data_IF_616148042718
#
_entry.id   IF_616148042718
#
_cell.length_a   1.000
_cell.length_b   1.000
_cell.length_c   1.000
_cell.angle_alpha   90.00
_cell.angle_beta   90.00
_cell.angle_gamma   90.00
#
_symmetry.space_group_name_H-M   'P 1'
#
loop_
_entity.id
_entity.type
_entity.pdbx_description
1 polymer ?
#
# COMPACT_ATOMS: atom_id res chain seq x y z
N UNK A 1 -8.82 -7.74 -24.82
CA UNK A 1 -9.32 -8.94 -23.98
C UNK A 1 -8.72 -10.37 -24.98
N UNK A 2 -8.11 -11.05 -23.92
CA UNK A 2 -7.76 -12.49 -24.68
C UNK A 2 -8.64 -13.01 -25.70
N UNK A 3 -8.27 -13.49 -26.80
CA UNK A 3 -8.92 -14.32 -27.67
C UNK A 3 -8.20 -15.60 -27.78
N UNK A 4 -8.55 -16.96 -27.98
CA UNK A 4 -8.44 -18.22 -28.76
C UNK A 4 -8.84 -18.57 -29.79
N UNK A 5 -7.86 -17.98 -30.92
CA UNK A 5 -8.35 -18.10 -32.35
C UNK A 5 -8.18 -19.80 -32.37
N UNK A 6 -8.71 -20.63 -33.44
CA UNK A 6 -8.90 -21.94 -34.10
C UNK A 6 -8.93 -21.99 -35.59
N UNK A 7 -8.26 -22.61 -36.25
CA UNK A 7 -8.96 -22.51 -37.86
C UNK A 7 -9.47 -23.68 -38.43
N UNK A 8 -10.91 -23.57 -38.52
CA UNK A 8 -11.92 -24.72 -38.72
C UNK A 8 -12.12 -24.87 -40.08
N UNK A 9 -11.68 -25.98 -41.11
CA UNK A 9 -12.56 -25.76 -42.61
C UNK A 9 -11.92 -24.40 -43.15
N UNK A 10 -10.39 -24.12 -42.84
CA UNK A 10 -9.65 -22.83 -43.78
C UNK A 10 -10.26 -21.60 -43.27
N UNK A 11 -11.31 -21.20 -42.20
CA UNK A 11 -11.56 -20.23 -42.00
C UNK A 11 -10.94 -20.33 -40.09
N UNK A 12 -10.41 -19.04 -39.78
CA UNK A 12 -10.37 -18.64 -38.34
C UNK A 12 -11.08 -18.22 -37.57
N UNK A 13 -12.19 -18.83 -36.77
CA UNK A 13 -12.78 -18.43 -35.73
C UNK A 13 -12.37 -18.30 -34.32
N UNK A 14 -12.76 -16.85 -33.97
CA UNK A 14 -11.92 -16.58 -32.60
C UNK A 14 -12.76 -16.18 -31.56
N UNK A 15 -12.55 -17.48 -30.44
CA UNK A 15 -13.37 -17.18 -28.82
C UNK A 15 -12.51 -16.19 -28.14
N UNK A 16 -13.27 -15.70 -27.38
CA UNK A 16 -13.61 -14.63 -26.14
C UNK A 16 -12.83 -15.68 -25.21
N UNK A 17 -11.48 -15.42 -24.09
CA UNK A 17 -11.36 -16.57 -23.53
C UNK A 17 -12.18 -15.77 -22.36
N UNK A 18 -12.94 -16.71 -21.24
CA UNK A 18 -13.62 -16.22 -19.84
C UNK A 18 -12.52 -15.43 -19.25
N UNK A 19 -12.35 -14.38 -18.89
CA UNK A 19 -11.56 -14.13 -17.69
C UNK A 19 -12.24 -14.52 -16.38
N UNK A 20 -11.67 -15.75 -15.54
CA UNK A 20 -11.26 -15.98 -14.21
C UNK A 20 -12.11 -15.13 -13.11
N UNK A 21 -11.39 -13.76 -13.39
CA UNK A 21 -11.97 -13.11 -11.96
C UNK A 21 -12.37 -11.70 -13.98
N UNK A 22 -13.31 -10.99 -12.53
CA UNK A 22 -14.08 -10.19 -13.73
C UNK A 22 -13.36 -8.78 -13.50
N UNK A 23 -12.68 -7.87 -14.10
CA UNK A 23 -12.11 -6.67 -13.13
C UNK A 23 -12.95 -5.42 -12.92
N UNK A 24 -14.23 -5.72 -13.73
CA UNK A 24 -15.53 -4.30 -13.69
C UNK A 24 -15.80 -5.03 -12.26
N UNK A 25 -15.68 -5.95 -11.49
CA UNK A 25 -16.69 -6.05 -10.33
C UNK A 25 -15.57 -5.95 -9.11
N UNK A 26 -14.47 -5.90 -9.44
CA UNK A 26 -13.51 -5.25 -8.02
C UNK A 26 -13.72 -3.82 -7.80
N UNK A 27 -14.62 -3.31 -7.04
CA UNK A 27 -14.36 -2.43 -6.82
C UNK A 27 -13.16 -1.91 -5.74
N UNK A 28 -12.48 -0.58 -6.06
CA UNK A 28 -10.89 -0.26 -5.62
C UNK A 28 -11.76 0.15 -4.52
N UNK A 29 -11.78 -0.27 -2.96
CA UNK A 29 -12.08 0.12 -1.71
C UNK A 29 -11.59 1.60 -1.80
N UNK A 30 -12.72 2.63 -0.87
CA UNK A 30 -12.66 3.81 -0.96
C UNK A 30 -11.07 4.43 -0.07
N UNK A 31 -10.33 5.14 -0.12
CA UNK A 31 -9.44 5.57 0.40
C UNK A 31 -9.66 5.78 1.68
N UNK A 32 -8.52 4.66 2.90
CA UNK A 32 -8.86 4.57 4.00
C UNK A 32 -9.00 6.26 4.41
N UNK A 33 -10.22 6.09 4.79
CA UNK A 33 -9.88 7.38 5.99
C UNK A 33 -9.77 7.49 7.25
N UNK A 34 -8.62 7.40 8.16
CA UNK A 34 -8.20 7.19 8.80
C UNK A 34 -6.53 8.36 9.32
N UNK A 35 -7.10 9.20 9.63
CA UNK A 35 -6.16 10.67 10.46
C UNK A 35 -5.34 10.56 11.07
N UNK A 36 -5.31 9.09 12.08
CA UNK A 36 -4.43 8.68 13.12
C UNK A 36 -3.30 7.86 12.13
N UNK A 37 -3.28 7.26 11.10
CA UNK A 37 -2.49 6.79 9.97
C UNK A 37 -1.48 8.04 9.48
N UNK A 38 -2.47 8.98 9.37
CA UNK A 38 -2.07 9.92 8.26
C UNK A 38 -0.74 10.74 9.42
N UNK A 39 -1.27 10.99 10.68
CA UNK A 39 -0.68 11.55 11.56
C UNK A 39 0.80 10.78 12.25
N UNK A 40 0.76 9.49 12.12
CA UNK A 40 1.86 8.67 12.70
C UNK A 40 2.40 8.59 11.60
N UNK A 41 2.45 8.68 10.24
CA UNK A 41 3.28 8.36 9.20
C UNK A 41 4.08 10.01 9.39
N UNK A 42 3.41 11.65 9.02
CA UNK A 42 3.88 12.40 9.71
C UNK A 42 5.10 12.82 10.81
N UNK A 43 4.39 11.92 11.62
CA UNK A 43 5.07 11.74 12.99
C UNK A 43 6.59 11.02 12.58
N UNK A 44 6.63 9.90 12.12
CA UNK A 44 7.77 9.19 11.86
C UNK A 44 8.65 9.97 10.70
N UNK A 45 8.21 10.72 9.57
CA UNK A 45 8.84 11.22 8.67
C UNK A 45 10.13 12.83 9.34
N UNK A 46 8.70 13.33 10.49
CA UNK A 46 9.54 14.58 11.44
C UNK A 46 10.63 14.28 12.10
N UNK A 47 10.60 12.62 12.75
CA UNK A 47 11.45 12.01 13.70
C UNK A 47 12.98 11.63 12.96
N UNK A 48 12.58 11.25 11.43
CA UNK A 48 13.75 10.97 10.52
C UNK A 48 14.19 12.37 9.86
N UNK A 49 13.49 13.20 10.19
CA UNK A 49 14.28 14.40 9.73
C UNK A 49 14.94 15.62 10.74
N UNK A 50 14.82 15.02 11.85
CA UNK A 50 15.74 15.73 13.34
C UNK A 50 17.31 15.31 13.50
N UNK A 51 17.95 15.71 13.00
CA UNK A 51 19.63 15.45 13.36
C UNK A 51 19.02 14.98 14.63
N UNK A 52 20.57 13.78 14.80
CA UNK A 52 20.86 12.69 16.01
C UNK A 52 21.48 13.85 16.93
N UNK A 53 20.66 13.83 18.08
CA UNK A 53 20.64 14.54 19.30
C UNK A 53 19.80 13.53 20.30
N UNK A 54 20.62 14.30 21.60
CA UNK A 54 19.95 13.36 22.79
C UNK A 54 18.20 13.69 22.99
N UNK A 55 17.79 14.83 22.19
CA UNK A 55 16.26 15.31 21.66
C UNK A 55 15.81 13.85 21.12
N UNK A 56 16.46 13.92 19.99
CA UNK A 56 15.97 12.81 18.64
C UNK A 56 15.80 11.63 19.43
N UNK A 57 16.88 10.91 20.67
CA UNK A 57 16.10 9.89 21.07
C UNK A 57 15.04 9.53 21.76
N UNK A 58 14.91 10.83 22.52
CA UNK A 58 13.33 10.85 23.20
C UNK A 58 12.26 11.18 22.43
N UNK A 59 12.29 11.45 21.04
CA UNK A 59 11.27 11.83 20.22
C UNK A 59 11.21 10.72 19.29
N UNK A 60 12.25 9.39 19.15
CA UNK A 60 11.97 8.29 18.57
C UNK A 60 11.30 7.23 19.52
N UNK A 61 11.55 7.09 21.37
CA UNK A 61 10.86 6.44 21.68
C UNK A 61 8.98 6.82 21.92
N UNK A 62 9.11 8.35 22.02
CA UNK A 62 7.69 8.64 22.17
C UNK A 62 7.11 8.67 20.43
N UNK A 63 7.49 8.72 19.70
CA UNK A 63 7.10 8.26 18.28
C UNK A 63 6.49 6.68 18.19
N UNK A 64 7.35 5.71 18.80
CA UNK A 64 7.92 4.32 18.66
C UNK A 64 6.28 4.10 19.61
N UNK A 65 6.08 4.53 20.54
CA UNK A 65 4.82 4.52 21.35
C UNK A 65 3.71 4.59 20.70
N UNK A 66 3.69 5.58 19.97
CA UNK A 66 2.23 6.45 18.93
C UNK A 66 2.18 5.54 18.50
N UNK A 67 3.42 5.36 17.53
CA UNK A 67 2.79 4.43 15.96
C UNK A 67 2.17 2.93 16.69
N UNK A 68 2.69 2.41 17.29
CA UNK A 68 2.47 1.20 18.16
C UNK A 68 0.61 1.21 18.69
N UNK A 69 0.38 2.29 19.10
CA UNK A 69 -0.86 2.64 19.52
C UNK A 69 -1.55 2.72 18.31
N UNK A 70 -1.50 3.28 17.38
CA UNK A 70 -1.98 3.53 16.23
C UNK A 70 -2.57 1.95 15.46
N UNK A 71 -1.03 1.58 15.55
CA UNK A 71 -0.97 -0.03 14.88
C UNK A 71 -1.96 -0.86 15.41
N UNK A 72 -2.57 -0.70 16.56
CA UNK A 72 -3.55 -1.76 17.32
C UNK A 72 -4.79 -1.00 17.27
N UNK A 73 -5.06 0.40 16.48
CA UNK A 73 -6.20 0.70 16.53
C UNK A 73 -6.46 0.48 14.80
N UNK A 74 -5.39 0.17 13.62
CA UNK A 74 -5.80 0.02 12.62
C UNK A 74 -6.76 -1.12 12.16
N UNK A 75 -7.39 -1.39 11.56
CA UNK A 75 -8.03 -2.55 10.60
C UNK A 75 -7.51 -3.64 10.59
N UNK A 76 -7.82 -5.12 10.24
CA UNK A 76 -7.51 -6.19 9.80
C UNK A 76 -6.83 -5.73 8.35
N UNK A 77 -5.39 -6.31 8.09
CA UNK A 77 -4.78 -5.87 6.67
C UNK A 77 -4.44 -4.67 6.59
N UNK A 78 -4.20 -3.88 7.30
CA UNK A 78 -3.31 -2.67 7.35
C UNK A 78 -2.08 -2.25 8.11
N UNK A 79 -1.08 -2.32 7.38
CA UNK A 79 0.40 -1.61 8.27
C UNK A 79 0.67 -0.75 7.45
N UNK A 80 1.42 -0.43 8.89
CA UNK A 80 2.20 0.74 9.04
C UNK A 80 3.76 0.87 8.79
N UNK A 81 4.18 0.56 7.00
CA UNK A 81 5.28 0.44 6.99
C UNK A 81 6.08 1.47 6.88
N UNK A 82 7.47 1.79 7.57
CA UNK A 82 8.17 2.69 7.37
C UNK A 82 8.73 2.67 6.05
N UNK A 83 8.48 3.52 5.42
CA UNK A 83 9.13 3.75 3.52
C UNK A 83 10.43 3.67 4.03
N UNK A 84 11.57 2.93 4.20
CA UNK A 84 13.27 3.31 4.59
C UNK A 84 13.56 4.09 3.44
N UNK A 85 13.13 5.09 3.15
CA UNK A 85 13.96 5.78 2.51
C UNK A 85 14.53 5.21 0.58
N UNK A 86 13.73 4.58 0.25
CA UNK A 86 13.73 4.20 -1.06
C UNK A 86 14.04 4.85 -2.15
N UNK A 87 14.61 6.20 -1.85
CA UNK A 87 14.89 7.55 -2.75
C UNK A 87 16.65 7.63 -2.35
N UNK A 88 17.23 6.41 -2.26
CA UNK A 88 18.55 7.17 -2.51
C UNK A 88 19.25 5.94 -3.52
N UNK A 89 18.95 5.32 -4.37
CA UNK A 89 19.23 4.66 -6.02
C UNK A 89 18.61 4.95 -6.65
N UNK A 90 18.20 5.59 -7.45
CA UNK A 90 17.89 5.50 -8.91
C UNK A 90 18.42 7.19 -9.83
#
# INVERSE_FOLDING_TARGET
MYQLCITIGGKKHCFPLPSLVDRQYIHKPPPPNFPQLDLAISVLDLVNAVPESDLSKELSQVATRFIQQVQKALPQGTEIVAEKAAAKAA
#
